data_IF_762146970141
#
_entry.id   IF_762146970141
#
_cell.length_a   1.000
_cell.length_b   1.000
_cell.length_c   1.000
_cell.angle_alpha   90.00
_cell.angle_beta   90.00
_cell.angle_gamma   90.00
#
_symmetry.space_group_name_H-M   'P 1'
#
loop_
_entity.id
_entity.type
_entity.pdbx_description
1 polymer ?
#
# COMPACT_ATOMS: atom_id res chain seq x y z
N UNK A 1 -1.23 13.72 -30.00
CA UNK A 1 -0.20 13.39 -30.24
C UNK A 1 -0.06 12.08 -29.57
N UNK A 2 -1.56 10.93 -30.04
CA UNK A 2 -1.44 9.67 -29.77
C UNK A 2 -0.27 9.07 -30.33
N UNK A 3 0.00 8.03 -29.57
CA UNK A 3 0.79 6.96 -29.55
C UNK A 3 -0.11 6.11 -30.31
N UNK A 4 -0.37 5.55 -31.20
CA UNK A 4 -1.22 4.46 -31.65
C UNK A 4 -0.67 3.16 -31.26
N UNK A 5 -2.11 3.03 -30.02
CA UNK A 5 -1.41 1.85 -29.29
C UNK A 5 -1.15 0.42 -29.98
N UNK A 6 -1.20 0.04 -31.29
CA UNK A 6 -0.68 -0.63 -32.06
C UNK A 6 0.25 -0.18 -32.25
N UNK A 7 1.15 0.26 -32.24
CA UNK A 7 2.33 0.33 -32.37
C UNK A 7 3.74 0.32 -31.22
N UNK A 8 3.09 0.40 -30.08
CA UNK A 8 3.65 -0.18 -28.56
C UNK A 8 4.23 -1.79 -28.84
N UNK A 9 5.42 -2.41 -28.39
CA UNK A 9 6.05 -3.37 -27.95
C UNK A 9 4.94 -3.76 -26.82
N UNK A 10 4.76 -5.27 -26.73
CA UNK A 10 3.82 -5.64 -25.82
C UNK A 10 4.75 -5.63 -24.38
N UNK A 11 5.69 -5.17 -23.53
CA UNK A 11 5.85 -4.50 -22.44
C UNK A 11 5.69 -3.51 -22.39
N UNK A 12 6.06 -2.44 -23.06
CA UNK A 12 5.21 -1.28 -23.44
C UNK A 12 3.89 -0.70 -23.17
N UNK A 13 2.86 -2.14 -23.69
CA UNK A 13 1.44 -2.23 -23.82
C UNK A 13 1.30 -2.23 -22.25
N UNK A 14 1.82 -3.28 -21.52
CA UNK A 14 1.58 -3.61 -19.70
C UNK A 14 2.31 -2.59 -19.13
N UNK A 15 3.35 -1.34 -19.46
CA UNK A 15 3.61 -0.94 -18.72
C UNK A 15 4.93 -1.51 -17.61
N UNK A 16 5.44 -2.80 -18.10
CA UNK A 16 6.42 -3.61 -17.61
C UNK A 16 7.86 -3.72 -18.13
N UNK A 17 8.79 -4.05 -17.55
CA UNK A 17 10.32 -3.93 -18.15
C UNK A 17 10.32 -5.72 -18.95
N UNK A 18 11.43 -5.91 -19.72
CA UNK A 18 11.78 -6.88 -20.48
C UNK A 18 11.95 -8.39 -19.98
N UNK A 19 12.66 -7.88 -18.07
CA UNK A 19 12.93 -8.44 -17.21
C UNK A 19 12.20 -9.27 -16.35
N UNK A 20 10.19 -8.39 -16.71
CA UNK A 20 9.64 -8.57 -15.93
C UNK A 20 8.96 -10.39 -15.35
N UNK A 21 8.67 -10.69 -14.04
CA UNK A 21 8.48 -12.01 -13.70
C UNK A 21 6.84 -12.39 -14.18
N UNK A 22 6.61 -13.52 -14.33
CA UNK A 22 4.93 -13.99 -14.59
C UNK A 22 4.16 -12.95 -13.61
N UNK A 23 4.19 -12.80 -12.51
CA UNK A 23 3.42 -12.13 -11.27
C UNK A 23 3.33 -10.86 -11.49
N UNK A 24 4.15 -10.62 -12.21
CA UNK A 24 4.61 -8.93 -12.54
C UNK A 24 3.14 -8.33 -13.70
N UNK A 25 3.54 -9.26 -14.71
CA UNK A 25 3.09 -9.59 -15.82
C UNK A 25 1.61 -9.79 -16.06
N UNK A 26 1.17 -10.78 -14.88
CA UNK A 26 0.06 -10.79 -14.08
C UNK A 26 -1.16 -9.86 -13.71
N UNK A 27 -0.15 -9.12 -12.42
CA UNK A 27 -0.32 -8.15 -12.32
C UNK A 27 -0.92 -6.88 -12.97
N UNK A 28 -0.02 -6.64 -13.81
CA UNK A 28 0.18 -5.05 -14.87
C UNK A 28 -1.07 -5.64 -15.49
N UNK A 29 -1.73 -6.89 -16.30
CA UNK A 29 -2.55 -7.43 -16.89
C UNK A 29 -4.31 -6.77 -16.25
N UNK A 30 -4.55 -7.25 -14.95
CA UNK A 30 -4.92 -7.04 -14.21
C UNK A 30 -5.48 -5.62 -14.17
N UNK A 31 -3.94 -4.88 -13.48
CA UNK A 31 -4.34 -3.17 -13.57
C UNK A 31 -4.65 -2.46 -14.83
N UNK A 32 -4.11 -2.89 -15.88
CA UNK A 32 -4.55 -2.43 -17.43
C UNK A 32 -6.52 -2.66 -17.73
N UNK A 33 -6.90 -4.09 -17.39
CA UNK A 33 -8.61 -4.24 -16.78
C UNK A 33 -8.82 -3.54 -16.69
N UNK A 34 -8.89 -3.53 -15.01
CA UNK A 34 -9.25 -2.45 -14.20
C UNK A 34 -10.00 -0.95 -14.65
N UNK A 35 -8.30 -0.19 -15.45
CA UNK A 35 -8.33 0.95 -16.09
C UNK A 35 -9.63 1.08 -17.49
N UNK A 36 -9.16 0.27 -18.53
CA UNK A 36 -10.43 -0.01 -19.44
C UNK A 36 -11.38 -0.14 -19.27
N UNK A 37 -12.10 -1.15 -18.28
CA UNK A 37 -13.71 -1.64 -17.91
C UNK A 37 -14.78 -0.77 -18.56
N UNK A 38 -15.43 -0.76 -18.66
CA UNK A 38 -16.54 -0.52 -18.69
C UNK A 38 -17.19 0.41 -17.89
N UNK A 39 -16.75 0.12 -16.66
CA UNK A 39 -17.18 1.34 -15.48
C UNK A 39 -16.11 1.86 -14.97
N UNK A 40 -14.72 2.15 -15.38
CA UNK A 40 -13.89 2.93 -15.32
C UNK A 40 -14.13 4.06 -15.78
N UNK A 41 -14.23 5.49 -14.70
CA UNK A 41 -15.02 6.58 -14.88
C UNK A 41 -14.00 7.32 -15.78
N UNK A 42 -12.54 6.83 -15.79
CA UNK A 42 -11.40 7.69 -16.05
C UNK A 42 -10.96 7.22 -17.96
N UNK A 43 -11.39 6.27 -18.30
CA UNK A 43 -11.23 5.65 -19.37
C UNK A 43 -12.67 6.45 -20.38
N UNK A 44 -13.65 6.93 -20.21
CA UNK A 44 -14.59 7.28 -20.56
C UNK A 44 -14.26 8.94 -21.81
N UNK A 45 -13.33 9.28 -20.95
CA UNK A 45 -13.27 10.96 -21.20
C UNK A 45 -11.95 11.15 -22.46
N UNK A 46 -11.35 9.68 -22.54
CA UNK A 46 -10.34 9.75 -23.48
C UNK A 46 -10.30 8.67 -24.80
N UNK A 47 -11.09 7.86 -24.53
CA UNK A 47 -11.56 6.84 -25.64
C UNK A 47 -12.93 6.77 -25.54
N UNK A 48 -13.22 6.07 -27.32
CA UNK A 48 -14.72 5.52 -27.34
C UNK A 48 -14.81 4.38 -27.11
N UNK A 49 -16.38 3.83 -27.05
CA UNK A 49 -16.08 2.69 -26.97
C UNK A 49 -15.49 1.39 -28.00
N UNK A 50 -15.40 1.97 -29.24
CA UNK A 50 -14.52 1.03 -30.00
C UNK A 50 -13.15 0.98 -29.66
N UNK A 51 -12.71 1.95 -29.77
CA UNK A 51 -10.82 2.13 -29.12
C UNK A 51 -10.74 1.45 -28.01
N UNK A 52 -11.95 1.40 -27.00
CA UNK A 52 -11.39 0.52 -25.79
C UNK A 52 -11.03 -1.24 -25.73
N UNK A 53 -12.92 -1.25 -26.92
CA UNK A 53 -12.25 -2.47 -27.14
C UNK A 53 -10.99 -3.05 -28.07
N UNK A 54 -10.57 -2.43 -28.25
CA UNK A 54 -9.11 -2.35 -29.28
C UNK A 54 -8.25 -2.70 -28.45
N UNK A 55 -7.83 -1.73 -27.67
CA UNK A 55 -6.92 -1.39 -26.58
C UNK A 55 -6.77 -2.36 -25.71
N UNK A 56 -8.52 -2.83 -25.26
CA UNK A 56 -8.41 -4.88 -24.17
C UNK A 56 -7.47 -5.57 -25.29
N UNK A 57 -8.31 -5.95 -26.52
CA UNK A 57 -7.80 -6.68 -27.19
C UNK A 57 -6.28 -6.82 -27.61
N UNK A 58 -5.47 -5.64 -27.75
CA UNK A 58 -4.41 -5.56 -27.75
C UNK A 58 -3.73 -5.85 -26.24
N UNK A 59 -4.07 -6.11 -25.27
CA UNK A 59 -3.72 -6.04 -23.84
C UNK A 59 -3.61 -7.77 -24.19
N UNK A 60 -4.78 -7.85 -23.75
CA UNK A 60 -5.04 -9.28 -23.84
C UNK A 60 -4.12 -10.13 -24.67
N UNK A 61 -3.46 -10.06 -26.19
CA UNK A 61 -2.92 -10.33 -26.91
C UNK A 61 -1.52 -10.05 -26.06
N UNK A 62 -1.14 -9.22 -25.91
CA UNK A 62 0.01 -9.04 -24.97
C UNK A 62 0.50 -9.83 -23.93
N UNK A 63 -1.03 -10.30 -23.28
CA UNK A 63 -0.43 -11.01 -21.66
C UNK A 63 -0.39 -12.41 -22.60
N UNK A 64 -1.42 -12.93 -23.26
CA UNK A 64 -0.93 -14.95 -23.55
C UNK A 64 0.71 -14.76 -24.03
N UNK A 65 0.87 -13.74 -24.79
CA UNK A 65 2.58 -14.13 -25.47
C UNK A 65 3.56 -13.86 -24.34
N UNK A 66 3.35 -13.24 -23.38
CA UNK A 66 4.70 -12.94 -22.18
C UNK A 66 4.08 -13.78 -21.12
N UNK A 67 3.25 -14.15 -21.00
CA UNK A 67 2.88 -15.40 -19.96
C UNK A 67 3.42 -16.87 -19.88
N UNK A 68 3.24 -16.84 -21.14
CA UNK A 68 3.88 -18.08 -21.99
C UNK A 68 4.99 -18.08 -22.15
N UNK A 69 6.07 -19.19 -21.24
CA UNK A 69 8.12 -18.70 -21.45
C UNK A 69 8.24 -19.22 -22.90
N UNK A 70 7.83 -19.80 -24.07
CA UNK A 70 7.85 -20.40 -25.36
C UNK A 70 7.40 -18.98 -25.92
N UNK A 71 6.21 -18.61 -26.28
CA UNK A 71 5.84 -17.39 -26.70
C UNK A 71 7.03 -16.36 -26.51
N UNK A 72 6.83 -15.97 -25.13
CA UNK A 72 7.71 -14.98 -24.82
C UNK A 72 9.43 -15.16 -25.19
N UNK A 73 9.46 -16.34 -25.21
CA UNK A 73 11.17 -16.36 -25.83
C UNK A 73 10.82 -15.60 -27.60
N UNK A 74 10.43 -16.40 -28.06
CA UNK A 74 10.23 -16.02 -29.86
C UNK A 74 10.33 -14.76 -29.75
N UNK A 75 8.98 -14.38 -28.92
CA UNK A 75 8.79 -12.62 -29.58
C UNK A 75 10.05 -11.27 -29.44
N UNK A 76 10.85 -12.01 -27.95
CA UNK A 76 12.10 -11.85 -27.50
C UNK A 76 13.72 -11.67 -28.78
N UNK A 77 12.89 -12.86 -29.13
CA UNK A 77 14.03 -13.05 -30.60
C UNK A 77 13.82 -12.03 -31.53
N UNK A 78 12.48 -12.26 -31.75
CA UNK A 78 11.92 -10.69 -33.09
C UNK A 78 12.59 -9.76 -32.13
N UNK A 79 12.19 -9.18 -31.56
CA UNK A 79 12.58 -7.92 -31.16
C UNK A 79 14.11 -7.49 -30.95
N UNK A 80 14.63 -8.81 -30.78
CA UNK A 80 16.30 -8.72 -30.85
C UNK A 80 16.37 -8.26 -32.41
N UNK A 81 15.86 -9.41 -32.94
CA UNK A 81 16.83 -9.01 -34.44
C UNK A 81 16.11 -7.36 -35.42
N UNK A 82 14.98 -7.26 -34.52
CA UNK A 82 14.52 -5.66 -35.04
C UNK A 82 15.38 -4.28 -34.23
N UNK A 83 16.43 -5.26 -33.72
CA UNK A 83 17.28 -4.14 -32.96
C UNK A 83 16.80 -3.25 -31.36
N UNK A 84 15.52 -3.70 -30.89
CA UNK A 84 14.75 -2.86 -30.37
C UNK A 84 15.03 -3.04 -28.74
N UNK A 85 15.52 -4.25 -28.54
CA UNK A 85 16.14 -4.84 -27.10
C UNK A 85 17.65 -5.59 -27.17
N UNK A 86 18.31 -5.25 -26.17
CA UNK A 86 19.58 -5.63 -26.03
C UNK A 86 19.49 -6.88 -25.36
N UNK A 87 20.14 -7.93 -25.83
CA UNK A 87 20.11 -9.38 -25.03
C UNK A 87 20.50 -9.72 -23.98
N UNK A 88 21.36 -8.50 -23.26
CA UNK A 88 21.16 -8.22 -21.58
C UNK A 88 20.31 -8.09 -20.39
N UNK A 89 19.12 -8.22 -21.34
CA UNK A 89 18.13 -7.38 -20.46
C UNK A 89 17.10 -8.83 -20.07
N UNK A 90 17.86 -10.01 -20.94
CA UNK A 90 16.72 -11.44 -20.78
C UNK A 90 17.23 -11.58 -19.15
N UNK A 91 15.86 -11.92 -18.76
CA UNK A 91 15.83 -12.71 -17.65
C UNK A 91 15.00 -12.40 -16.59
N UNK A 92 14.67 -12.89 -15.33
CA UNK A 92 13.56 -12.56 -14.16
C UNK A 92 15.03 -11.79 -13.16
N UNK A 93 14.83 -10.47 -12.92
CA UNK A 93 15.86 -9.80 -11.99
C UNK A 93 15.91 -11.02 -10.74
N UNK A 94 17.42 -11.15 -10.63
CA UNK A 94 17.90 -12.31 -9.55
C UNK A 94 16.72 -12.18 -8.37
N UNK A 95 15.54 -13.31 -8.00
CA UNK A 95 15.09 -13.76 -6.90
C UNK A 95 16.36 -13.85 -6.37
N UNK A 96 15.76 -13.09 -4.72
CA UNK A 96 16.06 -12.85 -3.15
C UNK A 96 14.85 -14.33 -3.17
N UNK A 97 15.01 -14.79 -2.14
CA UNK A 97 13.53 -15.69 -1.41
C UNK A 97 12.39 -14.68 -1.22
N UNK A 98 11.34 -14.45 -2.19
CA UNK A 98 10.15 -13.75 -2.01
C UNK A 98 9.30 -14.18 -0.65
N UNK A 99 9.50 -13.24 0.14
CA UNK A 99 8.75 -13.65 1.23
C UNK A 99 7.11 -13.79 1.24
N UNK A 100 6.77 -14.69 1.94
CA UNK A 100 5.29 -15.46 1.52
C UNK A 100 4.36 -14.02 2.19
N UNK A 101 5.02 -13.01 3.08
CA UNK A 101 4.17 -12.07 3.35
C UNK A 101 4.42 -10.60 2.32
N UNK A 102 4.69 -10.73 1.50
CA UNK A 102 4.88 -9.54 0.72
C UNK A 102 3.73 -9.25 -0.67
N UNK A 103 2.51 -10.46 -0.28
CA UNK A 103 2.37 -9.84 -1.17
C UNK A 103 0.94 -8.85 -0.64
N UNK A 104 1.00 -8.36 0.05
CA UNK A 104 0.43 -7.10 0.95
C UNK A 104 1.28 -5.78 0.77
N UNK A 105 2.55 -5.81 0.11
CA UNK A 105 3.46 -4.68 0.01
C UNK A 105 3.33 -4.12 -1.59
N UNK A 106 2.06 -3.32 -1.37
CA UNK A 106 2.16 -2.54 -2.76
C UNK A 106 3.59 -2.15 -2.70
N UNK A 107 4.35 -1.54 -3.80
CA UNK A 107 5.56 -0.99 -4.11
C UNK A 107 5.57 0.09 -3.08
N UNK A 108 7.12 -0.43 -3.01
CA UNK A 108 8.07 0.51 -2.03
C UNK A 108 7.44 2.17 -1.98
N UNK A 109 7.14 2.74 -0.59
CA UNK A 109 6.87 4.03 -0.06
C UNK A 109 8.23 4.24 0.24
N UNK A 110 9.04 3.61 0.42
CA UNK A 110 10.63 3.89 1.39
C UNK A 110 11.11 5.37 1.21
N UNK A 111 10.70 5.91 0.63
CA UNK A 111 10.92 7.28 0.28
C UNK A 111 10.09 8.51 1.20
N UNK A 112 8.70 8.05 0.52
CA UNK A 112 7.22 8.82 1.36
C UNK A 112 7.36 8.44 2.99
N UNK A 113 7.49 7.54 3.53
CA UNK A 113 7.72 7.44 4.47
C UNK A 113 8.66 8.07 5.37
N UNK A 114 9.64 8.33 4.74
CA UNK A 114 10.70 9.48 5.62
C UNK A 114 10.11 10.88 5.47
N UNK A 115 9.11 11.42 4.77
CA UNK A 115 8.93 12.83 4.88
C UNK A 115 7.65 12.36 5.30
N UNK A 116 6.85 11.54 5.18
CA UNK A 116 5.59 11.34 6.23
C UNK A 116 5.66 11.68 7.56
N UNK A 117 6.74 10.97 7.88
CA UNK A 117 7.49 10.73 9.16
C UNK A 117 7.92 12.32 9.90
N UNK A 118 8.44 13.05 9.29
CA UNK A 118 8.92 14.35 9.32
C UNK A 118 7.71 15.46 9.64
N UNK A 119 7.04 15.45 8.85
CA UNK A 119 5.73 16.36 8.89
C UNK A 119 4.93 15.77 10.07
N UNK A 120 4.56 14.33 10.55
CA UNK A 120 3.69 13.99 12.04
C UNK A 120 4.69 14.63 12.88
N UNK A 121 6.22 14.23 13.12
CA UNK A 121 6.50 15.00 14.06
C UNK A 121 6.84 16.77 14.09
N UNK A 122 6.54 17.28 12.77
CA UNK A 122 6.37 18.38 12.92
C UNK A 122 4.92 18.88 13.85
N UNK A 123 3.90 18.13 12.91
CA UNK A 123 2.52 18.57 13.51
C UNK A 123 2.51 18.90 15.06
N UNK A 124 2.90 17.12 15.52
CA UNK A 124 3.23 16.77 17.07
C UNK A 124 3.76 18.02 17.92
N UNK A 125 5.22 18.75 17.36
CA UNK A 125 5.89 19.18 17.86
C UNK A 125 5.07 21.03 17.80
N UNK A 126 4.45 21.59 17.03
CA UNK A 126 3.09 22.40 16.64
C UNK A 126 2.01 22.56 17.68
N UNK A 127 1.37 20.77 17.63
CA UNK A 127 0.32 21.36 18.33
C UNK A 127 -0.31 20.88 20.10
N UNK A 128 -0.13 21.95 20.70
CA UNK A 128 -0.58 22.06 21.81
C UNK A 128 -1.36 21.28 22.82
N UNK A 129 -2.43 20.97 22.10
CA UNK A 129 -2.79 19.42 22.69
C UNK A 129 -2.69 18.58 22.66
N UNK A 130 -1.97 17.98 21.58
CA UNK A 130 -1.23 16.53 21.61
C UNK A 130 -0.29 16.69 22.53
N UNK A 131 0.67 17.97 23.02
CA UNK A 131 1.52 17.62 24.02
C UNK A 131 0.89 18.05 25.42
N UNK A 132 0.13 18.33 25.44
CA UNK A 132 -0.99 18.61 27.13
C UNK A 132 -1.80 16.89 27.27
N UNK A 133 -2.08 16.42 26.33
CA UNK A 133 -2.47 15.20 26.60
C UNK A 133 -1.37 14.10 26.93
N UNK A 134 -0.37 14.25 26.05
CA UNK A 134 1.24 13.51 26.43
C UNK A 134 1.93 13.54 27.49
N UNK A 135 1.55 14.99 27.99
CA UNK A 135 2.26 14.69 29.67
C UNK A 135 1.53 14.05 30.15
N UNK A 136 -0.07 13.85 30.20
CA UNK A 136 -1.02 13.35 31.56
C UNK A 136 -0.70 11.81 32.25
N UNK A 137 -0.94 11.83 33.55
CA UNK A 137 -0.61 10.95 33.84
C UNK A 137 -1.27 9.64 33.84
N UNK A 138 -2.42 10.26 33.32
CA UNK A 138 -3.83 8.98 32.57
C UNK A 138 -3.76 9.00 31.28
N UNK A 139 -3.77 7.96 30.23
CA UNK A 139 -4.24 8.11 29.11
C UNK A 139 -5.48 7.70 28.69
N UNK A 140 -6.50 8.16 27.85
CA UNK A 140 -7.97 7.38 28.02
C UNK A 140 -7.68 7.28 26.27
N UNK A 141 -8.70 6.25 25.44
CA UNK A 141 -9.17 6.17 24.32
C UNK A 141 -9.53 6.98 23.62
N UNK A 142 -10.38 7.98 24.44
CA UNK A 142 -10.84 9.58 23.60
C UNK A 142 -9.40 10.03 23.16
N UNK A 143 -7.90 10.16 24.27
CA UNK A 143 -7.09 11.09 24.41
C UNK A 143 -6.35 10.51 23.01
N UNK A 144 -6.02 8.92 22.74
CA UNK A 144 -5.67 8.61 21.63
C UNK A 144 -6.03 8.85 20.26
N UNK A 145 -7.65 9.24 20.34
CA UNK A 145 -8.64 9.24 19.40
C UNK A 145 -8.24 10.75 19.09
N UNK A 146 -8.70 11.29 20.13
CA UNK A 146 -8.07 12.93 19.75
C UNK A 146 -6.60 13.27 18.88
N UNK A 147 -5.46 12.64 19.65
CA UNK A 147 -4.11 12.96 18.61
C UNK A 147 -4.42 12.42 17.61
N UNK A 148 -4.74 11.46 17.39
CA UNK A 148 -5.09 10.97 15.63
C UNK A 148 -5.85 11.68 14.90
N UNK A 149 -7.09 12.62 15.57
CA UNK A 149 -7.83 13.13 14.43
C UNK A 149 -6.83 14.74 14.59
N UNK A 150 -6.34 14.52 15.62
CA UNK A 150 -5.60 16.26 14.90
C UNK A 150 -4.61 16.13 14.25
N UNK A 151 -3.87 15.01 14.27
CA UNK A 151 -3.05 14.60 13.75
C UNK A 151 -3.11 14.23 11.50
N UNK A 152 -4.84 14.46 11.60
CA UNK A 152 -5.50 13.98 10.03
C UNK A 152 -5.30 12.63 9.91
N UNK A 153 -5.30 12.12 10.58
CA UNK A 153 -5.03 10.35 10.56
C UNK A 153 -6.36 9.66 10.56
N UNK A 154 -6.74 8.71 9.64
CA UNK A 154 -8.18 7.98 9.28
C UNK A 154 -7.53 6.79 10.08
N UNK A 155 -8.32 5.78 11.14
CA UNK A 155 -8.27 4.97 11.53
C UNK A 155 -8.19 3.89 10.93
N UNK A 156 -8.52 3.79 9.74
CA UNK A 156 -8.52 2.80 8.54
C UNK A 156 -6.90 2.44 8.12
N UNK A 157 -6.29 3.75 8.05
CA UNK A 157 -4.70 4.25 7.84
C UNK A 157 -3.92 3.26 9.02
N UNK A 158 -4.42 3.32 10.07
CA UNK A 158 -3.82 2.86 11.27
C UNK A 158 -4.34 0.93 11.46
N UNK A 159 -4.70 0.69 11.08
CA UNK A 159 -5.34 -1.00 10.53
C UNK A 159 -4.41 -0.76 9.99
N UNK A 160 -4.47 -0.50 8.90
CA UNK A 160 -3.37 -1.07 7.33
C UNK A 160 -1.95 -0.83 7.58
N UNK A 161 -1.46 0.13 8.44
CA UNK A 161 -0.18 0.18 9.16
C UNK A 161 0.10 -1.03 10.05
N UNK A 162 -0.85 -1.14 10.89
CA UNK A 162 -0.29 -2.00 12.25
C UNK A 162 -1.30 -3.65 12.17
N UNK A 163 -1.83 -3.48 10.83
CA UNK A 163 -2.54 -5.07 10.63
C UNK A 163 -3.51 -4.76 12.16
N UNK A 164 -3.76 -4.51 13.13
CA UNK A 164 -4.79 -4.63 13.96
C UNK A 164 -5.83 -4.34 13.86
N UNK A 165 -6.86 -5.37 13.91
CA UNK A 165 -8.06 -5.24 13.21
C UNK A 165 -9.02 -4.07 13.51
N UNK A 166 -9.53 -3.66 12.65
CA UNK A 166 -10.47 -2.72 12.84
C UNK A 166 -11.25 -2.35 13.93
N UNK A 167 -12.10 -3.37 14.56
CA UNK A 167 -12.92 -3.39 15.68
C UNK A 167 -12.08 -3.02 17.01
N UNK A 168 -11.00 -3.51 16.80
CA UNK A 168 -10.03 -3.29 18.33
C UNK A 168 -10.05 -1.94 18.83
N UNK A 169 -9.20 -1.42 17.53
CA UNK A 169 -8.98 0.54 16.93
C UNK A 169 -9.80 1.51 17.20
N UNK A 170 -11.25 1.08 17.36
CA UNK A 170 -12.52 1.49 17.56
C UNK A 170 -13.04 1.18 18.93
N UNK A 171 -12.69 -0.04 19.91
CA UNK A 171 -12.95 -0.58 21.23
C UNK A 171 -11.84 0.20 21.52
N UNK A 172 -10.36 0.49 21.07
CA UNK A 172 -9.40 1.19 22.23
C UNK A 172 -10.04 3.10 22.12
N UNK A 173 -10.47 3.39 21.60
CA UNK A 173 -10.65 4.60 21.13
C UNK A 173 -11.66 4.67 22.46
N UNK A 174 -12.38 4.31 22.00
CA UNK A 174 -14.43 4.33 22.67
C UNK A 174 -14.47 3.87 24.19
N UNK A 175 -12.69 3.32 24.36
CA UNK A 175 -12.40 2.36 26.09
C UNK A 175 -13.63 1.08 26.15
N UNK A 176 -13.93 0.37 25.54
CA UNK A 176 -14.60 -0.70 25.50
C UNK A 176 -14.08 -1.78 26.00
N UNK A 177 -14.09 -1.49 27.14
CA UNK A 177 -13.03 -2.81 28.26
C UNK A 177 -13.27 -3.96 28.19
N UNK A 178 -14.87 -4.15 27.78
CA UNK A 178 -15.27 -5.70 27.96
C UNK A 178 -14.82 -6.61 26.79
N UNK A 179 -14.56 -5.74 25.69
CA UNK A 179 -14.58 -6.45 24.30
C UNK A 179 -12.84 -5.89 23.57
N UNK A 180 -12.00 -5.81 25.08
CA UNK A 180 -10.67 -5.27 24.32
C UNK A 180 -9.69 -6.81 24.94
N UNK A 181 -8.62 -7.03 24.42
CA UNK A 181 -7.70 -8.44 24.79
C UNK A 181 -7.38 -8.06 25.67
N UNK A 182 -6.67 -9.80 25.90
CA UNK A 182 -6.14 -9.09 27.58
C UNK A 182 -5.16 -8.23 27.40
N UNK A 183 -4.33 -7.67 29.07
CA UNK A 183 -3.72 -6.57 28.92
C UNK A 183 -2.21 -6.48 28.41
N UNK A 184 -1.72 -7.57 27.98
CA UNK A 184 -0.95 -8.39 27.60
C UNK A 184 -0.91 -7.89 26.25
N UNK A 185 -1.51 -8.29 25.25
CA UNK A 185 -1.75 -8.06 23.83
C UNK A 185 -2.48 -6.66 23.49
N UNK A 186 -3.46 -6.35 24.35
CA UNK A 186 -3.52 -4.45 24.46
C UNK A 186 -2.43 -3.58 24.56
N UNK A 187 -1.09 -3.82 25.57
CA UNK A 187 0.28 -3.20 25.70
C UNK A 187 0.11 -2.99 24.21
N UNK A 188 0.70 -4.14 23.57
CA UNK A 188 1.57 -4.48 22.31
C UNK A 188 0.75 -3.25 20.72
N UNK A 189 -0.84 -3.29 21.11
CA UNK A 189 -1.68 -2.72 20.60
C UNK A 189 -1.30 -0.83 20.63
N UNK A 190 -1.39 -0.64 21.59
CA UNK A 190 -1.41 0.69 22.26
C UNK A 190 0.13 0.98 21.38
N UNK A 191 1.17 0.23 22.32
CA UNK A 191 2.53 0.65 21.12
C UNK A 191 2.58 0.69 19.87
N UNK A 192 2.04 -0.10 19.06
CA UNK A 192 2.01 -0.20 17.87
C UNK A 192 1.17 1.02 16.94
N UNK A 193 0.17 1.43 17.91
CA UNK A 193 -0.77 2.70 17.59
C UNK A 193 0.51 3.95 17.77
N UNK A 194 0.62 3.99 18.82
CA UNK A 194 1.64 5.73 18.74
C UNK A 194 2.90 5.04 17.93
N UNK A 195 3.20 4.26 17.85
CA UNK A 195 4.44 4.31 16.72
C UNK A 195 4.36 4.89 15.25
N UNK A 196 2.67 4.07 14.66
CA UNK A 196 1.98 4.70 13.85
C UNK A 196 2.07 6.26 13.74
N UNK A 197 1.55 7.11 14.86
CA UNK A 197 1.23 8.23 14.87
C UNK A 197 2.65 8.75 15.40
N UNK A 198 4.10 8.16 15.41
CA UNK A 198 5.20 8.75 15.51
C UNK A 198 4.89 9.64 17.01
N UNK A 199 4.46 9.59 18.33
CA UNK A 199 4.59 9.37 19.47
C UNK A 199 5.31 9.12 19.98
N UNK A 200 6.23 9.88 21.10
CA UNK A 200 7.21 8.66 22.01
C UNK A 200 7.10 9.62 23.50
N UNK A 201 6.92 9.25 24.36
CA UNK A 201 7.36 7.47 24.41
C UNK A 201 6.70 6.34 24.28
N UNK A 202 6.55 6.12 23.56
CA UNK A 202 5.05 4.95 23.35
C UNK A 202 5.35 3.78 24.41
N UNK A 203 6.49 3.72 24.87
CA UNK A 203 6.38 2.04 25.94
C UNK A 203 5.60 3.08 27.18
N UNK A 204 6.20 4.25 28.17
CA UNK A 204 5.40 4.76 28.68
C UNK A 204 3.89 5.12 28.55
N UNK A 205 3.45 5.74 27.88
CA UNK A 205 2.53 6.23 27.33
C UNK A 205 1.22 4.56 27.04
N UNK A 206 1.57 3.80 26.57
CA UNK A 206 0.56 2.22 26.47
C UNK A 206 0.97 1.94 27.95
N UNK A 207 1.81 1.94 28.97
CA UNK A 207 1.41 1.74 29.91
C UNK A 207 0.81 2.35 30.98
N UNK A 208 0.84 3.65 30.71
CA UNK A 208 -0.61 4.68 31.40
C UNK A 208 -1.94 4.51 30.93
N UNK A 209 -1.92 3.89 29.30
CA UNK A 209 -3.50 3.63 29.38
C UNK A 209 -3.70 2.02 29.82
N UNK A 210 -2.86 0.76 29.65
CA UNK A 210 -3.39 0.00 30.46
C UNK A 210 -3.59 0.12 31.74
N UNK A 211 -2.40 0.83 32.69
CA UNK A 211 -2.95 1.01 34.05
C UNK A 211 -4.21 1.59 34.28
N UNK A 212 -4.66 2.62 33.36
CA UNK A 212 -5.94 3.02 33.43
C UNK A 212 -6.83 2.58 33.52
N UNK A 213 -6.72 1.38 32.29
CA UNK A 213 -8.31 0.08 32.51
C UNK A 213 -8.09 -0.70 33.20
N UNK A 214 -7.06 -1.06 34.35
CA UNK A 214 -6.91 -1.68 34.90
C UNK A 214 -7.42 -1.04 36.61
N UNK A 215 -7.60 -0.12 36.75
CA UNK A 215 -8.24 0.60 37.64
C UNK A 215 -9.90 0.66 37.52
N UNK A 216 -10.40 0.34 36.43
CA UNK A 216 -11.68 0.60 35.75
C UNK A 216 -12.02 -0.76 36.09
N UNK A 217 -11.77 -1.86 35.58
CA UNK A 217 -12.36 -3.04 36.63
C UNK A 217 -12.56 -3.25 37.36
#
# INVERSE_FOLDING_TARGET
>A
MEKDFAQLNYYEMLDIKTNATALEIRAAYNSALQMYQSNSLVSYSFFSQKERKEILAYLEKAYFTLINEKERELYDNELIKAGIITPTERGPAAKGPVSIFDFNRQKDTSGTLKTHTSELKAKISQNQRIREIISRQEIRGSDLKEIRSELGIAVETIHQQTKIRLDYLHWIEDDKIEKLPAAVFLKGFIKSYLKCLCIEPADEISARYVNFLERKN
#
